data_IF_476897493451
#
_entry.id   IF_476897493451
#
_cell.length_a   1.000
_cell.length_b   1.000
_cell.length_c   1.000
_cell.angle_alpha   90.00
_cell.angle_beta   90.00
_cell.angle_gamma   90.00
#
_symmetry.space_group_name_H-M   'P 1'
#
loop_
_entity.id
_entity.type
_entity.pdbx_description
1 polymer ?
#
# COMPACT_ATOMS: atom_id res chain seq x y z
N UNK A 1 -49.67 30.23 -24.56
CA UNK A 1 -48.91 28.94 -25.39
C UNK A 1 -47.58 28.54 -24.26
N UNK A 2 -48.26 27.09 -23.23
CA UNK A 2 -47.45 26.86 -22.42
C UNK A 2 -46.82 25.42 -23.15
N UNK A 3 -45.51 25.68 -22.54
CA UNK A 3 -44.79 24.23 -23.69
C UNK A 3 -43.90 23.88 -22.46
N UNK A 4 -44.69 23.10 -21.99
CA UNK A 4 -43.98 22.12 -20.99
C UNK A 4 -43.49 20.81 -21.62
N UNK A 5 -42.30 21.09 -21.21
CA UNK A 5 -41.07 20.44 -21.87
C UNK A 5 -40.74 18.96 -20.87
N UNK A 6 -41.70 17.65 -21.01
CA UNK A 6 -41.10 16.35 -20.21
C UNK A 6 -39.41 16.55 -20.19
N UNK A 7 -39.02 16.00 -18.97
CA UNK A 7 -37.63 15.63 -19.11
C UNK A 7 -37.42 14.40 -18.79
N UNK A 8 -37.00 13.57 -19.88
CA UNK A 8 -36.77 12.09 -19.55
C UNK A 8 -36.03 11.68 -18.78
N UNK A 9 -36.82 11.05 -17.73
CA UNK A 9 -35.90 10.17 -16.70
C UNK A 9 -34.90 9.03 -17.44
N UNK A 10 -33.79 9.16 -18.10
CA UNK A 10 -33.20 8.17 -18.42
C UNK A 10 -32.91 7.19 -17.04
N UNK A 11 -33.52 6.34 -16.87
CA UNK A 11 -33.36 5.31 -15.55
C UNK A 11 -32.29 4.22 -15.91
N UNK A 12 -31.38 4.48 -15.26
CA UNK A 12 -30.32 4.17 -14.76
C UNK A 12 -30.23 2.39 -14.38
N UNK A 13 -30.15 1.51 -15.29
CA UNK A 13 -30.23 0.11 -14.87
C UNK A 13 -29.91 -0.15 -13.71
N UNK A 14 -30.45 -0.99 -12.60
CA UNK A 14 -30.20 -1.34 -11.64
C UNK A 14 -29.66 -2.60 -11.56
N UNK A 15 -28.82 -2.97 -11.77
CA UNK A 15 -28.52 -4.25 -11.90
C UNK A 15 -28.09 -4.98 -10.90
N UNK A 16 -28.37 -5.39 -10.17
CA UNK A 16 -27.98 -5.88 -9.26
C UNK A 16 -26.28 -6.51 -9.21
N UNK A 17 -25.54 -6.38 -8.57
CA UNK A 17 -24.36 -6.30 -8.78
C UNK A 17 -24.31 -7.84 -8.07
N UNK A 18 -23.35 -8.31 -8.72
CA UNK A 18 -22.95 -10.16 -8.81
C UNK A 18 -21.88 -10.21 -7.57
N UNK A 19 -21.98 -10.95 -6.54
CA UNK A 19 -20.82 -10.96 -5.56
C UNK A 19 -19.66 -11.43 -6.07
N UNK A 20 -18.79 -11.49 -5.69
CA UNK A 20 -16.87 -12.61 -6.17
C UNK A 20 -17.96 -14.20 -5.88
N UNK A 21 -18.23 -14.09 -4.99
CA UNK A 21 -18.80 -15.77 -4.60
C UNK A 21 -20.05 -16.15 -5.33
N UNK A 22 -20.87 -15.47 -5.74
CA UNK A 22 -21.75 -15.61 -7.26
C UNK A 22 -21.36 -16.09 -8.26
N UNK A 23 -20.18 -15.22 -8.84
CA UNK A 23 -19.67 -14.64 -10.38
C UNK A 23 -18.37 -16.33 -10.17
N UNK A 24 -17.95 -16.51 -8.99
CA UNK A 24 -16.74 -17.71 -9.10
C UNK A 24 -17.11 -19.17 -8.23
N UNK A 25 -18.31 -19.08 -7.82
CA UNK A 25 -18.47 -19.96 -7.14
C UNK A 25 -17.98 -20.01 -5.53
N UNK A 26 -18.30 -20.77 -4.53
CA UNK A 26 -17.77 -21.12 -3.34
C UNK A 26 -16.70 -22.55 -3.66
N UNK A 27 -15.27 -22.53 -2.86
CA UNK A 27 -14.85 -24.36 -3.04
C UNK A 27 -15.21 -24.13 -0.93
N UNK A 28 -15.03 -25.79 -0.97
CA UNK A 28 -14.60 -26.43 0.17
C UNK A 28 -13.08 -25.81 0.79
N UNK A 29 -13.00 -25.65 1.86
CA UNK A 29 -11.66 -25.19 3.14
C UNK A 29 -10.83 -26.60 2.79
N UNK A 30 -9.97 -26.77 1.94
CA UNK A 30 -8.95 -27.96 1.90
C UNK A 30 -8.54 -28.46 3.70
N UNK A 31 -8.12 -29.52 3.37
CA UNK A 31 -7.42 -30.21 4.69
C UNK A 31 -5.85 -29.92 5.09
N UNK A 32 -5.73 -29.11 6.00
CA UNK A 32 -4.55 -28.48 6.10
C UNK A 32 -3.54 -28.94 7.13
N UNK A 33 -3.67 -30.37 7.34
CA UNK A 33 -2.89 -31.17 7.66
C UNK A 33 -1.23 -31.36 6.85
N UNK A 34 -0.47 -30.79 7.42
CA UNK A 34 0.93 -30.95 6.77
C UNK A 34 1.39 -32.63 6.41
N UNK A 35 1.54 -32.94 5.18
CA UNK A 35 1.71 -33.92 4.95
C UNK A 35 3.70 -34.02 4.18
N UNK A 36 3.79 -35.58 3.81
CA UNK A 36 5.12 -35.37 2.50
C UNK A 36 5.14 -34.81 1.37
N UNK A 37 4.16 -34.46 1.03
CA UNK A 37 3.95 -33.71 -0.22
C UNK A 37 3.93 -32.70 0.15
N UNK A 38 3.29 -31.85 1.08
CA UNK A 38 3.14 -30.61 1.56
C UNK A 38 4.71 -30.06 1.95
N UNK A 39 5.34 -30.90 2.56
CA UNK A 39 6.88 -30.59 2.92
C UNK A 39 7.83 -30.76 1.77
N UNK A 40 7.60 -31.38 0.55
CA UNK A 40 8.59 -31.42 0.01
C UNK A 40 8.23 -30.37 -0.70
N UNK A 41 7.09 -29.94 -1.82
CA UNK A 41 6.71 -28.97 -2.23
C UNK A 41 6.57 -27.78 -1.79
N UNK A 42 6.37 -27.35 -0.39
CA UNK A 42 7.10 -25.79 0.20
C UNK A 42 8.74 -25.97 0.26
N UNK A 43 9.41 -27.03 0.34
CA UNK A 43 10.73 -26.70 0.92
C UNK A 43 11.53 -25.61 0.14
N UNK A 44 11.58 -25.53 -1.11
CA UNK A 44 11.98 -24.16 -1.85
C UNK A 44 11.52 -23.29 -1.21
N UNK A 45 10.60 -22.99 -0.94
CA UNK A 45 9.85 -21.59 -0.71
C UNK A 45 10.30 -21.27 0.96
N UNK A 46 10.43 -22.58 1.38
CA UNK A 46 11.05 -22.08 3.39
C UNK A 46 12.38 -21.35 3.34
N UNK A 47 12.83 -22.09 2.71
CA UNK A 47 14.56 -21.66 1.82
C UNK A 47 14.61 -19.87 2.17
N UNK A 48 13.31 -19.40 1.35
CA UNK A 48 13.41 -18.05 1.30
C UNK A 48 12.90 -17.04 2.96
N UNK A 49 12.36 -17.99 3.89
CA UNK A 49 11.96 -17.33 4.75
C UNK A 49 13.20 -18.41 6.11
N UNK A 50 13.36 -19.00 6.40
CA UNK A 50 14.06 -19.84 7.16
C UNK A 50 14.60 -18.91 8.30
N UNK A 51 15.29 -18.16 7.81
CA UNK A 51 16.02 -17.06 8.35
C UNK A 51 15.05 -15.86 9.68
N UNK A 52 13.53 -15.95 9.20
CA UNK A 52 12.83 -15.64 9.94
C UNK A 52 11.44 -16.49 10.42
N UNK A 53 11.38 -18.14 10.35
CA UNK A 53 10.27 -18.60 10.67
C UNK A 53 11.41 -19.39 10.77
N UNK A 54 11.07 -20.08 12.38
CA UNK A 54 11.86 -21.27 12.65
C UNK A 54 11.36 -22.60 12.31
N UNK A 55 12.44 -23.62 11.79
CA UNK A 55 11.92 -25.03 11.52
C UNK A 55 10.71 -25.46 11.89
N UNK A 56 10.89 -25.09 13.71
CA UNK A 56 9.49 -25.84 14.01
C UNK A 56 7.82 -25.23 14.18
N UNK A 57 8.41 -23.56 13.30
CA UNK A 57 6.86 -23.22 13.06
C UNK A 57 6.47 -23.15 11.76
N UNK A 58 7.06 -23.81 10.49
CA UNK A 58 7.02 -24.03 9.12
C UNK A 58 5.59 -24.96 8.80
N UNK A 59 5.57 -26.44 9.73
CA UNK A 59 4.81 -27.01 9.90
C UNK A 59 3.00 -26.21 9.66
N UNK A 60 2.80 -25.08 10.29
CA UNK A 60 2.08 -24.45 10.55
C UNK A 60 1.61 -23.61 9.78
N UNK A 61 2.74 -22.92 8.85
CA UNK A 61 2.63 -22.47 7.77
C UNK A 61 2.28 -22.79 6.18
N UNK A 62 3.25 -23.80 5.97
CA UNK A 62 3.52 -24.60 5.09
C UNK A 62 1.99 -24.78 4.31
N UNK A 63 1.40 -25.70 4.68
CA UNK A 63 -0.29 -26.17 4.45
C UNK A 63 -0.68 -24.51 3.79
N UNK A 64 -0.83 -23.09 4.19
CA UNK A 64 -1.47 -22.20 3.96
C UNK A 64 -1.21 -22.01 2.63
N UNK A 65 0.38 -21.70 2.41
CA UNK A 65 1.34 -21.32 1.34
C UNK A 65 1.01 -22.51 -0.03
N UNK A 66 1.07 -24.32 0.94
CA UNK A 66 0.62 -24.90 -1.17
C UNK A 66 -0.61 -24.56 -0.70
N UNK A 67 -1.94 -24.28 -0.46
CA UNK A 67 -3.11 -24.84 -0.88
C UNK A 67 -3.44 -23.04 -1.65
N UNK A 68 -2.64 -22.08 -0.87
CA UNK A 68 -2.83 -20.50 -1.57
C UNK A 68 -2.40 -20.38 -2.81
N UNK A 69 -0.75 -20.83 -2.90
CA UNK A 69 -0.34 -21.35 -4.42
C UNK A 69 -0.78 -21.96 -5.46
N UNK A 70 -1.75 -23.57 -4.97
CA UNK A 70 -2.22 -23.78 -6.09
C UNK A 70 -4.10 -23.53 -6.49
N UNK A 71 -4.51 -22.72 -4.90
CA UNK A 71 -5.88 -21.92 -5.59
C UNK A 71 -6.45 -20.49 -6.18
N UNK A 72 -4.85 -19.78 -6.14
CA UNK A 72 -4.92 -18.55 -6.44
C UNK A 72 -4.82 -18.99 -8.34
N UNK A 73 -4.07 -19.84 -8.74
CA UNK A 73 -4.15 -20.77 -10.28
C UNK A 73 -5.55 -21.16 -10.15
N UNK A 74 -6.27 -21.66 -9.67
CA UNK A 74 -7.28 -22.81 -10.19
C UNK A 74 -8.94 -21.11 -10.31
N UNK A 75 -8.34 -19.98 -9.70
CA UNK A 75 -8.91 -18.47 -9.12
C UNK A 75 -8.65 -17.99 -10.68
N UNK A 76 -7.82 -18.19 -11.38
CA UNK A 76 -7.17 -17.31 -12.20
C UNK A 76 -6.78 -15.88 -11.51
N UNK A 77 -6.48 -16.06 -10.42
CA UNK A 77 -5.65 -14.50 -9.39
C UNK A 77 -4.57 -14.78 -9.12
N UNK A 78 -4.13 -13.02 -9.31
CA UNK A 78 -2.74 -12.61 -8.75
C UNK A 78 -2.97 -12.32 -7.11
N UNK A 79 -2.19 -12.32 -6.25
CA UNK A 79 -1.29 -11.64 -5.37
C UNK A 79 -0.46 -10.65 -5.20
N UNK A 80 -1.25 -9.33 -5.05
CA UNK A 80 -0.43 -8.16 -5.42
C UNK A 80 -0.31 -7.90 -3.35
N UNK A 81 1.98 -7.95 -3.03
CA UNK A 81 1.60 -7.78 -1.75
C UNK A 81 2.39 -6.45 -1.43
N UNK A 82 2.41 -5.66 -0.21
CA UNK A 82 3.00 -4.27 -0.04
C UNK A 82 4.28 -5.16 0.76
N UNK A 83 5.48 -4.30 0.69
CA UNK A 83 7.03 -4.27 1.46
C UNK A 83 6.45 -4.46 3.09
N UNK A 84 5.17 -4.05 3.61
CA UNK A 84 5.27 -4.18 4.67
C UNK A 84 4.65 -5.74 5.29
N UNK A 85 4.18 -6.50 4.29
CA UNK A 85 3.65 -7.50 4.64
C UNK A 85 4.81 -8.55 5.62
N UNK A 86 4.48 -9.82 6.26
CA UNK A 86 5.25 -10.81 6.95
C UNK A 86 5.71 -11.51 6.06
N UNK A 87 7.24 -12.08 6.29
CA UNK A 87 7.88 -12.73 5.14
C UNK A 87 7.06 -14.09 4.32
N UNK A 88 6.71 -14.34 5.24
CA UNK A 88 6.00 -15.52 4.61
C UNK A 88 4.81 -15.15 3.67
N UNK A 89 4.02 -14.26 3.66
CA UNK A 89 2.99 -13.65 2.86
C UNK A 89 4.30 -13.12 1.44
N UNK A 90 5.26 -12.18 1.67
CA UNK A 90 5.91 -11.47 0.84
C UNK A 90 6.44 -12.63 0.25
N UNK A 91 7.23 -13.37 0.29
CA UNK A 91 8.45 -14.87 -0.81
C UNK A 91 7.62 -15.70 -0.45
N UNK A 92 6.60 -16.14 -0.26
CA UNK A 92 5.86 -17.81 -0.36
C UNK A 92 4.47 -17.63 -1.11
N UNK A 93 3.72 -16.52 -1.28
CA UNK A 93 2.11 -16.43 -1.98
C UNK A 93 2.48 -15.15 -2.51
N UNK A 94 3.12 -14.33 -2.54
CA UNK A 94 2.91 -13.02 -3.60
C UNK A 94 3.36 -13.37 -4.90
N UNK A 95 2.51 -12.61 -5.91
CA UNK A 95 3.06 -12.83 -7.10
C UNK A 95 3.70 -11.24 -7.79
N UNK A 96 3.26 -10.55 -6.78
CA UNK A 96 4.20 -9.03 -7.14
C UNK A 96 3.96 -8.59 -6.13
N UNK A 97 4.97 -7.65 -5.87
CA UNK A 97 5.78 -7.26 -4.78
C UNK A 97 5.94 -5.27 -4.95
N UNK A 98 5.59 -4.61 -3.90
CA UNK A 98 6.50 -3.06 -4.24
C UNK A 98 5.82 -2.13 -2.92
N UNK A 99 6.19 -0.85 -3.54
CA UNK A 99 5.39 -0.37 -3.09
C UNK A 99 4.03 0.37 -3.24
N UNK A 100 2.96 1.28 -2.84
CA UNK A 100 1.80 1.65 -3.16
C UNK A 100 1.56 1.76 -4.80
N UNK A 101 2.69 2.80 -5.44
CA UNK A 101 3.01 3.10 -6.94
C UNK A 101 2.90 2.32 -7.46
N UNK A 102 3.89 1.50 -7.33
CA UNK A 102 4.59 0.26 -8.07
C UNK A 102 3.18 -0.91 -8.33
N UNK A 103 2.54 -1.04 -6.81
CA UNK A 103 1.42 -1.89 -6.57
C UNK A 103 0.42 -1.55 -7.61
N UNK A 104 0.36 -0.18 -7.94
CA UNK A 104 -1.27 0.09 -8.48
C UNK A 104 -0.52 0.47 -10.01
N UNK A 105 0.59 0.35 -10.27
CA UNK A 105 0.88 0.36 -11.77
C UNK A 105 0.49 -1.15 -12.26
N UNK A 106 1.72 -1.67 -11.73
CA UNK A 106 1.50 -3.58 -11.59
C UNK A 106 -0.38 -3.99 -11.73
N UNK A 107 -1.09 -3.28 -11.04
CA UNK A 107 -2.23 -4.09 -10.83
C UNK A 107 -2.69 -3.19 -12.01
N UNK A 108 -2.16 -2.79 -13.42
CA UNK A 108 -2.77 -2.29 -14.54
C UNK A 108 -3.15 -2.92 -15.59
N UNK A 109 -1.57 -4.16 -14.94
CA UNK A 109 -0.82 -4.84 -16.59
C UNK A 109 -1.15 -6.08 -16.60
N UNK A 110 -1.78 -6.89 -15.16
CA UNK A 110 -2.67 -7.83 -14.65
C UNK A 110 -3.19 -8.79 -15.69
N UNK A 111 -3.39 -9.88 -16.06
CA UNK A 111 -4.44 -10.55 -17.01
C UNK A 111 -5.46 -10.94 -16.11
N UNK A 112 -4.84 -11.63 -15.01
CA UNK A 112 -6.19 -12.64 -13.69
C UNK A 112 -7.53 -11.90 -14.11
N UNK A 113 -8.30 -12.55 -13.96
CA UNK A 113 -9.48 -11.64 -13.50
C UNK A 113 -9.75 -11.50 -11.79
N UNK A 114 -9.12 -12.05 -10.81
CA UNK A 114 -9.10 -11.79 -9.55
C UNK A 114 -7.65 -10.64 -9.16
N UNK A 115 -7.91 -10.07 -8.34
CA UNK A 115 -7.16 -9.40 -7.95
C UNK A 115 -7.34 -10.04 -6.25
N UNK A 116 -6.25 -10.02 -5.28
CA UNK A 116 -5.79 -10.40 -4.05
C UNK A 116 -4.51 -9.18 -3.62
N UNK A 117 -5.72 -8.24 -2.69
CA UNK A 117 -4.52 -7.19 -2.22
C UNK A 117 -3.73 -7.42 -0.86
N UNK A 118 -2.57 -8.24 -0.89
CA UNK A 118 -2.17 -7.99 0.46
C UNK A 118 -1.92 -6.39 1.19
N UNK A 119 -2.62 -5.95 1.67
CA UNK A 119 -1.72 -4.61 1.62
C UNK A 119 -3.57 -3.81 2.75
N UNK A 120 -3.71 -2.56 2.53
CA UNK A 120 -4.67 -2.01 3.48
C UNK A 120 -5.31 -1.80 2.75
N UNK A 121 -6.43 -0.97 2.95
CA UNK A 121 -8.18 -1.15 2.20
C UNK A 121 -7.73 -0.13 1.45
N UNK A 122 -7.59 1.09 1.60
CA UNK A 122 -7.50 1.94 0.26
C UNK A 122 -5.93 1.58 -0.67
N UNK A 123 -5.48 0.54 -1.16
CA UNK A 123 -4.91 0.03 -1.55
C UNK A 123 -5.34 -0.74 -2.77
N UNK A 124 -6.13 -1.42 -1.61
CA UNK A 124 -7.15 -2.46 -2.92
C UNK A 124 -8.53 -2.06 -3.39
N UNK A 125 -8.76 -0.74 -2.67
CA UNK A 125 -9.83 0.06 -3.70
C UNK A 125 -9.11 1.25 -4.82
N UNK A 126 -7.78 1.12 -4.38
CA UNK A 126 -6.81 1.72 -5.53
C UNK A 126 -6.39 0.74 -7.11
N UNK A 127 -6.31 -0.35 -6.42
CA UNK A 127 -6.50 -1.73 -7.42
C UNK A 127 -7.96 -1.52 -7.81
N UNK A 128 -9.19 -1.53 -7.16
CA UNK A 128 -10.39 -1.58 -7.81
C UNK A 128 -10.85 -0.20 -8.54
N UNK A 129 -10.34 1.19 -8.65
CA UNK A 129 -10.71 1.80 -9.46
C UNK A 129 -9.99 1.69 -10.59
N UNK A 130 -8.64 1.18 -10.69
CA UNK A 130 -8.09 1.04 -11.80
C UNK A 130 -8.62 0.08 -12.50
N UNK A 131 -9.40 -1.10 -12.08
CA UNK A 131 -9.64 -2.79 -12.94
C UNK A 131 -10.87 -2.91 -11.80
N UNK A 132 -11.99 -1.39 -12.80
CA UNK A 132 -13.30 -2.02 -12.18
C UNK A 132 -14.21 -3.01 -12.50
N UNK A 133 -13.67 -3.60 -13.38
CA UNK A 133 -14.49 -4.50 -14.24
C UNK A 133 -13.98 -6.28 -13.15
N UNK A 134 -12.68 -6.12 -13.12
CA UNK A 134 -11.82 -7.37 -12.18
C UNK A 134 -12.63 -7.50 -10.64
N UNK A 135 -12.81 -8.65 -9.99
CA UNK A 135 -12.85 -9.06 -8.78
C UNK A 135 -11.47 -8.45 -8.01
N UNK A 136 -11.40 -7.64 -6.74
CA UNK A 136 -10.49 -7.18 -6.18
C UNK A 136 -11.08 -7.60 -4.72
N UNK A 137 -10.16 -8.81 -4.03
CA UNK A 137 -10.46 -8.97 -2.94
C UNK A 137 -9.67 -8.75 -1.91
N UNK A 138 -9.28 -8.20 -0.65
CA UNK A 138 -8.60 -7.94 0.80
C UNK A 138 -9.35 -8.84 1.73
N UNK A 139 -8.10 -9.67 2.35
CA UNK A 139 -8.34 -10.76 2.54
C UNK A 139 -8.68 -10.27 4.66
N UNK A 140 -9.00 -8.68 4.57
CA UNK A 140 -9.40 -8.20 6.16
C UNK A 140 -9.58 -7.14 5.96
N UNK A 141 -11.04 -7.02 5.22
CA UNK A 141 -11.92 -5.43 5.06
C UNK A 141 -11.52 -4.61 6.07
N UNK A 142 -11.05 -4.76 7.58
CA UNK A 142 -10.43 -4.01 8.40
C UNK A 142 -8.87 -3.88 8.53
N UNK A 143 -8.66 -4.30 7.50
CA UNK A 143 -6.93 -3.54 6.97
C UNK A 143 -6.85 -2.13 6.80
N UNK A 144 -7.23 -1.11 8.06
CA UNK A 144 -7.51 -0.20 7.66
C UNK A 144 -5.92 0.93 7.50
N UNK A 145 -6.28 2.05 7.58
CA UNK A 145 -5.06 2.94 7.91
C UNK A 145 -5.38 4.25 8.56
N UNK A 146 -4.75 4.48 9.55
CA UNK A 146 -4.79 6.02 10.39
C UNK A 146 -4.73 7.49 9.37
N UNK A 147 -3.83 7.54 8.70
CA UNK A 147 -3.60 8.67 7.79
C UNK A 147 -5.56 8.30 6.94
N UNK A 148 -5.83 7.35 6.36
CA UNK A 148 -7.07 7.27 5.82
C UNK A 148 -8.50 7.38 6.37
N UNK A 149 -8.48 7.18 7.91
CA UNK A 149 -9.31 7.64 8.64
C UNK A 149 -9.03 8.65 9.05
N UNK A 150 -8.38 9.72 8.99
CA UNK A 150 -8.06 10.85 9.46
C UNK A 150 -8.78 11.95 8.83
N UNK A 151 -9.50 11.95 7.72
CA UNK A 151 -10.09 12.83 6.25
C UNK A 151 -11.43 12.03 5.87
N UNK A 152 -11.98 12.93 5.90
CA UNK A 152 -13.04 12.15 4.76
C UNK A 152 -13.10 13.36 3.13
N UNK A 153 -14.25 12.45 2.08
CA UNK A 153 -14.29 13.58 1.35
C UNK A 153 -15.00 14.92 1.45
N UNK A 154 -15.97 14.93 2.67
CA UNK A 154 -16.89 16.13 3.35
C UNK A 154 -15.58 16.97 3.60
N UNK A 155 -14.63 16.58 4.40
CA UNK A 155 -13.43 17.56 4.79
C UNK A 155 -12.83 18.27 3.57
N UNK A 156 -12.64 16.71 2.42
CA UNK A 156 -11.63 17.46 1.76
C UNK A 156 -12.75 18.53 0.82
N UNK A 157 -14.14 19.13 0.90
CA UNK A 157 -15.11 19.62 0.12
C UNK A 157 -15.08 20.64 0.96
N UNK A 158 -14.89 20.88 2.41
CA UNK A 158 -14.74 22.43 3.02
C UNK A 158 -13.50 22.79 3.15
N UNK A 159 -12.44 22.15 2.89
CA UNK A 159 -11.03 22.70 2.39
C UNK A 159 -11.25 23.44 0.91
N UNK A 160 -11.58 22.94 -0.39
CA UNK A 160 -11.90 23.65 -1.11
C UNK A 160 -12.77 24.71 -1.30
N UNK A 161 -13.63 25.15 -0.97
CA UNK A 161 -14.44 25.89 0.00
C UNK A 161 -13.92 27.02 0.45
N UNK A 162 -12.92 26.69 1.62
CA UNK A 162 -11.78 27.48 2.23
C UNK A 162 -10.79 28.21 1.73
N UNK A 163 -10.15 27.43 0.20
CA UNK A 163 -9.01 27.26 0.19
C UNK A 163 -9.28 27.65 -1.81
N UNK A 164 -10.36 28.84 -2.25
CA UNK A 164 -10.76 28.55 -4.06
C UNK A 164 -9.49 28.69 -4.96
N UNK A 165 -9.48 27.68 -5.90
CA UNK A 165 -8.61 27.56 -6.86
C UNK A 165 -7.28 27.04 -6.32
N UNK A 166 -7.16 26.44 -5.07
CA UNK A 166 -5.74 25.91 -4.70
C UNK A 166 -6.01 24.16 -4.91
N UNK A 167 -5.46 23.69 -5.65
CA UNK A 167 -5.27 22.65 -6.08
C UNK A 167 -4.76 21.56 -4.67
N UNK A 168 -5.64 20.65 -4.85
CA UNK A 168 -5.73 19.18 -3.58
C UNK A 168 -5.09 18.63 -4.25
N UNK A 169 -3.31 18.18 -3.66
CA UNK A 169 -2.91 16.85 -3.90
C UNK A 169 -3.17 15.56 -2.56
N UNK A 170 -3.79 14.31 -3.00
CA UNK A 170 -3.71 14.01 -2.05
C UNK A 170 -3.19 12.80 -1.79
N UNK A 171 -1.96 12.36 -1.14
CA UNK A 171 -1.39 11.37 -0.49
C UNK A 171 -2.22 10.09 -0.93
N UNK A 172 -1.94 8.93 -1.65
CA UNK A 172 -2.90 7.43 -2.11
C UNK A 172 -3.55 6.97 -0.44
N UNK A 173 -2.52 6.98 0.71
CA UNK A 173 -3.75 6.71 1.63
C UNK A 173 -4.58 7.48 2.59
N UNK A 174 -5.53 7.70 1.57
CA UNK A 174 -7.23 7.96 1.69
C UNK A 174 -8.15 6.95 0.93
N UNK A 175 -8.99 7.20 1.38
CA UNK A 175 -10.40 6.21 0.76
C UNK A 175 -10.60 7.02 -0.60
N UNK A 176 -11.54 6.22 -1.00
CA UNK A 176 -12.03 6.82 -2.67
C UNK A 176 -12.65 8.06 -2.79
N UNK A 177 -13.57 8.34 -1.62
CA UNK A 177 -14.04 9.43 -1.18
C UNK A 177 -13.10 10.87 -1.31
N UNK A 178 -12.40 10.80 -0.67
CA UNK A 178 -11.06 11.89 -0.28
C UNK A 178 -10.61 11.89 -2.02
N UNK A 179 -10.01 10.64 -2.28
CA UNK A 179 -9.62 10.71 -3.88
C UNK A 179 -10.15 11.34 -4.87
N UNK A 180 -11.72 11.22 -5.19
CA UNK A 180 -12.88 11.84 -5.70
C UNK A 180 -13.32 13.40 -5.35
N UNK A 181 -12.89 13.84 -4.57
CA UNK A 181 -13.02 14.89 -4.26
C UNK A 181 -11.36 15.74 -4.45
N UNK A 182 -10.46 15.04 -4.76
CA UNK A 182 -9.07 15.61 -4.89
C UNK A 182 -8.62 15.44 -6.50
N UNK A 183 -7.72 16.78 -6.99
CA UNK A 183 -7.21 16.88 -8.17
C UNK A 183 -6.33 15.97 -8.43
N UNK A 184 -5.27 15.29 -8.03
CA UNK A 184 -4.56 14.01 -8.20
C UNK A 184 -3.93 13.24 -6.93
N UNK A 185 -3.75 12.20 -7.02
CA UNK A 185 -3.24 11.18 -6.22
C UNK A 185 -1.94 11.23 -6.54
N UNK A 186 -0.62 11.22 -5.11
CA UNK A 186 0.84 10.59 -4.78
C UNK A 186 1.15 10.01 -4.17
N UNK A 187 2.16 9.59 -4.08
CA UNK A 187 2.87 8.64 -2.98
C UNK A 187 4.29 8.78 -2.62
N UNK A 188 5.15 8.74 -1.43
CA UNK A 188 6.22 9.36 -1.32
C UNK A 188 7.08 9.14 -2.33
N UNK A 189 7.14 8.61 -3.12
CA UNK A 189 7.82 8.00 -4.19
C UNK A 189 7.70 9.40 -4.73
N UNK A 190 6.95 10.14 -5.45
CA UNK A 190 6.55 11.19 -6.25
C UNK A 190 5.98 12.37 -5.65
N UNK A 191 5.91 12.79 -4.80
CA UNK A 191 5.21 13.31 -3.85
C UNK A 191 5.31 15.15 -4.52
N UNK A 192 6.80 15.49 -3.93
CA UNK A 192 8.02 16.71 -4.74
C UNK A 192 7.05 16.77 -6.50
N UNK A 193 7.19 15.94 -7.04
CA UNK A 193 6.86 15.55 -8.73
C UNK A 193 5.48 16.02 -9.13
N UNK A 194 4.67 15.76 -8.08
CA UNK A 194 3.16 16.00 -8.20
C UNK A 194 2.85 17.80 -7.95
N UNK A 195 3.12 18.12 -7.07
CA UNK A 195 3.70 19.45 -5.93
C UNK A 195 3.60 20.25 -7.65
N UNK A 196 5.29 20.11 -7.59
CA UNK A 196 5.88 21.04 -8.57
C UNK A 196 5.14 20.74 -10.53
N UNK A 197 4.28 19.56 -10.51
CA UNK A 197 3.21 20.01 -11.83
C UNK A 197 2.67 20.72 -11.99
N UNK A 198 2.28 21.63 -10.48
CA UNK A 198 0.77 22.44 -11.08
C UNK A 198 1.66 23.73 -10.92
N UNK A 199 1.03 24.96 -11.76
CA UNK A 199 1.23 26.21 -11.92
C UNK A 199 1.29 27.17 -10.85
N UNK A 200 0.14 26.58 -9.88
CA UNK A 200 -0.15 27.37 -8.36
C UNK A 200 1.19 27.22 -7.55
N UNK A 201 1.60 28.47 -6.98
CA UNK A 201 2.75 28.24 -6.05
C UNK A 201 1.79 28.12 -4.66
N UNK A 202 0.90 28.13 -4.48
CA UNK A 202 0.15 27.47 -3.02
C UNK A 202 -0.68 25.84 -3.83
N UNK A 203 0.17 24.73 -2.91
CA UNK A 203 -0.78 23.69 -3.17
C UNK A 203 -1.71 23.00 -1.95
N UNK A 204 -2.87 22.34 -1.64
CA UNK A 204 -3.19 21.64 -0.77
C UNK A 204 -2.62 20.31 -0.44
N UNK A 205 -1.64 19.41 0.71
CA UNK A 205 -0.93 18.20 0.26
C UNK A 205 -1.51 17.86 1.51
N UNK A 206 -2.47 16.48 1.22
CA UNK A 206 -3.20 16.21 2.45
C UNK A 206 -2.85 14.62 2.34
N UNK A 207 -3.25 13.50 3.30
CA UNK A 207 -4.13 14.06 5.03
C UNK A 207 -2.44 14.13 5.76
N UNK A 208 -1.25 13.20 4.86
CA UNK A 208 0.07 13.36 5.91
C UNK A 208 0.47 14.81 6.29
N UNK A 209 0.41 14.70 7.29
CA UNK A 209 1.50 16.39 7.73
C UNK A 209 2.68 16.57 7.86
N UNK A 210 3.56 15.37 8.27
CA UNK A 210 4.59 15.21 8.24
C UNK A 210 5.52 15.22 6.46
N UNK A 211 4.69 13.95 6.07
CA UNK A 211 4.75 13.93 4.58
C UNK A 211 4.90 16.00 3.98
N UNK A 212 4.02 16.48 4.32
CA UNK A 212 3.55 17.56 3.53
C UNK A 212 4.65 18.52 3.88
N UNK A 213 5.11 17.86 5.71
CA UNK A 213 6.32 19.21 6.04
C UNK A 213 7.57 19.04 5.26
N UNK A 214 7.70 17.33 5.45
CA UNK A 214 9.25 17.43 4.35
C UNK A 214 8.84 17.45 2.98
N UNK A 215 8.14 17.39 2.03
CA UNK A 215 7.76 18.24 1.14
C UNK A 215 8.27 19.49 0.38
N UNK A 216 7.67 20.12 1.71
CA UNK A 216 7.95 21.53 1.40
C UNK A 216 9.51 21.84 1.88
N UNK A 217 9.91 21.10 2.16
CA UNK A 217 11.44 21.41 2.23
C UNK A 217 12.30 21.34 0.86
N UNK A 218 11.51 20.49 0.05
CA UNK A 218 12.27 19.90 -1.02
C UNK A 218 11.11 21.30 -2.39
N UNK A 219 10.58 22.06 -2.08
CA UNK A 219 10.08 22.94 -3.04
C UNK A 219 9.55 24.54 -2.41
N UNK A 220 9.69 25.11 -3.62
CA UNK A 220 9.59 26.72 -3.72
C UNK A 220 8.43 27.04 -3.59
N UNK A 221 7.10 26.11 -3.01
CA UNK A 221 5.98 26.46 -3.61
C UNK A 221 5.12 26.36 -2.03
N UNK A 222 4.37 26.95 -1.89
CA UNK A 222 3.32 27.19 -0.36
C UNK A 222 2.97 25.78 -0.24
N UNK A 223 3.18 24.87 0.55
CA UNK A 223 2.35 23.67 1.00
C UNK A 223 1.12 23.42 2.24
N UNK A 224 0.38 23.79 1.84
CA UNK A 224 -1.18 23.70 3.27
C UNK A 224 -1.34 21.92 3.31
N UNK A 225 -1.78 21.95 4.83
CA UNK A 225 -1.62 20.16 5.06
C UNK A 225 -3.16 20.23 5.86
N UNK A 226 -3.60 18.49 6.21
CA UNK A 226 -4.16 18.79 6.68
C UNK A 226 -3.48 17.94 8.10
N UNK A 227 -3.92 17.75 9.26
CA UNK A 227 -2.92 17.09 10.74
C UNK A 227 -3.49 15.54 10.46
N UNK A 228 -3.06 14.81 9.85
CA UNK A 228 -2.93 13.00 9.67
C UNK A 228 -1.64 13.19 9.74
N UNK A 229 -1.49 11.50 10.36
CA UNK A 229 0.45 11.09 11.17
C UNK A 229 0.02 9.90 10.72
N UNK A 230 0.95 8.89 9.80
CA UNK A 230 0.82 7.62 10.23
C UNK A 230 1.56 7.30 11.84
N UNK A 231 0.43 6.66 12.31
CA UNK A 231 0.79 5.90 13.76
C UNK A 231 2.39 5.00 13.98
N UNK A 232 2.42 4.69 12.48
CA UNK A 232 3.75 3.89 12.70
C UNK A 232 4.93 4.63 12.47
N UNK A 233 4.97 5.56 11.88
CA UNK A 233 6.19 6.74 11.41
C UNK A 233 6.09 8.23 12.65
N UNK A 234 5.19 7.94 12.98
CA UNK A 234 5.47 9.56 14.43
C UNK A 234 5.99 9.17 15.13
N UNK A 235 6.10 7.31 15.77
CA UNK A 235 6.66 6.96 17.04
C UNK A 235 7.85 6.87 16.81
N UNK A 236 8.72 7.40 16.02
CA UNK A 236 10.74 7.31 15.89
C UNK A 236 10.70 8.61 16.61
N UNK A 237 11.81 8.95 16.59
CA UNK A 237 12.39 10.14 17.36
C UNK A 237 13.71 10.56 16.80
N UNK A 238 14.26 11.99 16.78
CA UNK A 238 15.75 11.64 16.41
C UNK A 238 16.54 11.76 17.38
N UNK A 239 16.07 11.42 18.68
CA UNK A 239 16.91 10.90 19.75
C UNK A 239 17.29 10.01 19.76
N UNK A 240 16.29 8.97 19.59
CA UNK A 240 17.20 7.58 19.55
C UNK A 240 17.86 7.19 18.17
N UNK A 241 17.16 7.87 16.87
CA UNK A 241 17.79 7.11 15.71
C UNK A 241 19.66 7.74 16.27
N UNK A 242 19.71 8.93 16.44
CA UNK A 242 21.37 9.49 16.83
C UNK A 242 21.90 8.93 18.13
N UNK A 243 21.15 8.29 19.06
CA UNK A 243 21.50 7.30 19.85
C UNK A 243 22.59 5.91 19.33
N UNK A 244 21.83 5.60 18.05
CA UNK A 244 22.64 4.51 17.61
C UNK A 244 23.60 5.08 16.89
N UNK A 245 24.02 6.39 16.18
CA UNK A 245 25.04 6.96 15.67
C UNK A 245 26.28 7.15 16.33
N UNK A 246 25.98 7.42 17.56
CA UNK A 246 26.60 7.74 18.71
C UNK A 246 27.42 6.14 19.40
N UNK A 247 26.65 5.04 19.21
CA UNK A 247 27.39 3.89 19.57
C UNK A 247 28.15 3.26 17.93
N UNK A 248 27.36 3.59 16.78
CA UNK A 248 28.15 3.29 16.34
C UNK A 248 28.18 4.21 14.65
N UNK A 249 29.07 4.93 14.23
CA UNK A 249 29.29 5.92 13.43
C UNK A 249 28.57 5.46 12.12
N UNK A 250 29.09 4.60 11.78
CA UNK A 250 29.34 3.68 10.77
C UNK A 250 27.66 3.44 9.85
N UNK A 251 26.99 3.57 11.12
CA UNK A 251 25.68 3.45 10.75
C UNK A 251 24.88 4.39 9.86
N UNK A 252 24.65 4.07 8.73
CA UNK A 252 23.80 4.90 7.53
C UNK A 252 21.93 5.16 7.80
N UNK A 253 21.66 6.04 8.69
CA UNK A 253 19.89 5.82 8.80
C UNK A 253 19.51 6.28 7.63
N UNK A 254 18.44 5.62 7.31
CA UNK A 254 17.83 5.78 6.19
C UNK A 254 16.10 6.23 6.27
N UNK A 255 15.32 7.09 6.40
CA UNK A 255 14.22 7.15 6.74
C UNK A 255 12.84 7.02 5.71
N UNK A 256 11.71 7.30 6.20
CA UNK A 256 10.53 7.09 4.98
C UNK A 256 10.06 8.35 5.58
N UNK A 257 9.13 9.52 4.69
CA UNK A 257 8.88 11.03 4.33
C UNK A 257 7.71 11.09 5.53
N UNK A 258 7.47 9.86 5.73
CA UNK A 258 5.99 10.06 6.88
C UNK A 258 6.56 10.43 8.26
N UNK A 259 8.04 9.93 8.41
CA UNK A 259 8.66 10.12 10.26
C UNK A 259 8.93 11.96 10.23
N UNK A 260 8.89 12.05 11.00
CA UNK A 260 8.35 13.36 11.72
C UNK A 260 9.82 14.23 11.15
N UNK A 261 9.36 15.71 10.63
CA UNK A 261 10.30 15.90 10.46
C UNK A 261 11.89 16.09 10.81
N UNK A 262 12.02 16.35 12.40
CA UNK A 262 13.53 16.29 12.98
C UNK A 262 13.73 14.57 12.75
N UNK A 263 13.40 13.97 12.47
CA UNK A 263 13.77 12.53 12.23
C UNK A 263 14.20 12.65 10.78
N UNK A 264 13.87 13.23 9.90
CA UNK A 264 14.08 12.86 8.36
C UNK A 264 15.36 13.99 8.78
N UNK A 265 15.26 14.74 9.15
CA UNK A 265 16.31 16.21 9.17
C UNK A 265 17.57 15.40 10.08
N UNK A 266 18.07 14.19 10.52
CA UNK A 266 19.01 13.49 10.81
C UNK A 266 19.35 11.88 10.07
N UNK A 267 18.79 11.72 8.89
CA UNK A 267 18.28 10.68 8.36
C UNK A 267 19.92 11.23 7.07
N UNK A 268 20.38 9.99 6.58
CA UNK A 268 21.32 10.16 5.95
C UNK A 268 20.70 10.04 4.06
N UNK A 269 19.61 9.46 4.48
CA UNK A 269 18.40 9.29 2.91
C UNK A 269 17.33 8.97 3.55
N UNK A 270 16.48 9.78 2.66
CA UNK A 270 14.81 9.82 2.99
C UNK A 270 14.17 9.77 1.45
N UNK A 271 13.10 8.51 1.92
CA UNK A 271 12.66 7.99 0.21
C UNK A 271 11.58 7.25 0.75
N UNK A 272 10.79 6.79 -0.31
CA UNK A 272 9.72 5.48 -0.24
C UNK A 272 10.58 4.29 0.12
N UNK A 273 9.56 3.32 -0.05
CA UNK A 273 10.00 1.79 0.00
C UNK A 273 11.02 1.62 -0.92
N UNK A 274 10.37 1.68 -2.10
CA UNK A 274 11.21 1.53 -2.76
C UNK A 274 12.63 2.07 -3.28
N UNK A 275 12.70 3.46 -2.75
CA UNK A 275 13.64 4.20 -2.75
C UNK A 275 14.85 3.75 -1.63
N UNK A 276 14.07 3.34 -0.72
CA UNK A 276 14.79 3.10 0.57
C UNK A 276 16.11 1.58 -0.05
N UNK A 277 15.04 0.69 -1.01
CA UNK A 277 15.46 -0.56 -1.28
C UNK A 277 16.91 -0.37 -1.98
N UNK A 278 16.76 0.73 -3.18
CA UNK A 278 17.63 1.16 -4.16
C UNK A 278 18.70 1.49 -3.27
N UNK A 279 18.73 2.17 -2.38
CA UNK A 279 19.54 2.97 -1.54
C UNK A 279 20.22 1.50 -0.86
N UNK A 280 20.12 0.89 -0.24
CA UNK A 280 20.56 -0.13 0.48
C UNK A 280 21.18 -1.14 -0.52
N UNK A 281 20.92 -1.17 -1.63
CA UNK A 281 21.31 -2.12 -2.62
C UNK A 281 22.54 -1.53 -3.18
N UNK A 282 22.50 -0.14 -3.24
CA UNK A 282 23.68 0.44 -3.24
C UNK A 282 24.84 0.60 -3.02
N UNK A 283 24.56 -0.06 -1.25
CA UNK A 283 25.66 -0.15 -0.47
C UNK A 283 26.75 -0.88 -0.57
N UNK A 284 28.01 -0.64 -0.15
CA UNK A 284 28.90 -1.86 0.15
C UNK A 284 28.61 -3.25 1.40
N UNK A 285 28.86 -4.25 1.02
CA UNK A 285 29.20 -5.70 1.64
C UNK A 285 29.79 -4.69 3.02
N UNK A 286 28.72 -5.00 4.20
CA UNK A 286 29.47 -4.98 5.55
C UNK A 286 28.83 -3.42 5.97
N UNK A 287 27.90 -3.03 4.92
CA UNK A 287 27.29 -1.68 6.00
C UNK A 287 26.24 -1.86 6.37
N UNK A 288 26.30 -0.70 7.51
CA UNK A 288 25.07 -1.31 8.73
C UNK A 288 24.15 0.24 8.36
N UNK A 289 22.89 -0.79 8.15
CA UNK A 289 21.61 0.88 7.79
C UNK A 289 20.72 0.31 8.32
N UNK A 290 20.10 1.76 9.39
CA UNK A 290 19.07 1.73 10.22
C UNK A 290 17.61 2.13 9.58
N UNK A 291 16.89 1.49 9.33
CA UNK A 291 15.89 1.14 8.75
C UNK A 291 14.55 1.62 9.38
N UNK A 292 14.45 2.80 9.17
CA UNK A 292 13.58 3.86 9.65
C UNK A 292 12.22 3.56 9.19
N UNK A 293 11.41 2.77 9.58
CA UNK A 293 10.00 2.47 8.64
C UNK A 293 9.49 1.52 9.38
N UNK A 294 8.38 0.76 8.20
CA UNK A 294 7.81 -0.37 9.26
C UNK A 294 9.14 -1.83 9.09
N UNK A 295 8.33 -2.20 10.25
CA UNK A 295 9.92 -3.48 10.61
C UNK A 295 10.01 -4.79 9.48
N UNK A 296 8.79 -4.89 9.27
CA UNK A 296 8.76 -6.15 8.25
C UNK A 296 9.39 -6.07 6.69
N UNK A 297 9.57 -4.84 6.53
CA UNK A 297 10.15 -4.52 5.67
C UNK A 297 11.68 -4.91 5.09
N UNK A 298 12.39 -4.47 6.27
CA UNK A 298 14.11 -5.53 6.51
C UNK A 298 14.30 -6.77 6.18
N UNK A 299 13.14 -7.11 6.62
CA UNK A 299 12.90 -9.01 6.57
C UNK A 299 12.98 -9.56 4.94
N UNK A 300 11.98 -7.97 4.62
CA UNK A 300 11.56 -8.45 3.19
C UNK A 300 12.48 -8.42 2.20
N UNK A 301 13.66 -7.48 2.56
CA UNK A 301 14.79 -6.79 1.38
C UNK A 301 16.07 -7.21 1.46
N UNK A 302 16.45 -7.74 2.83
CA UNK A 302 17.87 -8.37 3.06
C UNK A 302 18.12 -9.13 2.07
N UNK A 303 17.82 -9.96 1.49
CA UNK A 303 18.21 -10.75 0.35
C UNK A 303 18.47 -9.88 -0.86
N UNK A 304 17.87 -8.86 -1.16
CA UNK A 304 17.86 -8.18 -2.11
C UNK A 304 19.11 -7.15 -2.29
N UNK A 305 19.65 -6.75 -0.72
CA UNK A 305 20.70 -5.75 -0.29
C UNK A 305 21.91 -6.63 0.61
N UNK A 306 22.67 -7.38 -0.44
CA UNK A 306 23.43 -8.51 0.18
C UNK A 306 24.18 -7.71 0.81
N UNK A 307 24.69 -8.64 1.69
CA UNK A 307 25.79 -8.22 2.76
C UNK A 307 25.35 -6.81 3.28
N UNK A 308 24.23 -6.14 3.67
CA UNK A 308 23.75 -5.05 4.18
C UNK A 308 23.49 -5.47 5.64
N UNK A 309 23.74 -4.96 6.67
CA UNK A 309 23.17 -5.41 7.74
C UNK A 309 22.18 -4.30 8.03
N UNK A 310 21.27 -4.79 8.86
CA UNK A 310 19.59 -4.00 8.44
C UNK A 310 19.71 -3.71 9.91
N UNK A 311 19.54 -2.81 10.88
CA UNK A 311 19.01 -2.92 12.20
C UNK A 311 17.75 -2.21 12.00
N UNK A 312 17.05 -2.97 12.82
CA UNK A 312 15.58 -2.75 13.01
C UNK A 312 15.32 -1.83 14.13
N UNK A 313 14.62 -0.28 14.42
CA UNK A 313 14.01 -0.06 15.24
C UNK A 313 12.81 -0.39 14.98
N UNK A 314 11.80 -1.40 15.96
CA UNK A 314 11.00 -1.94 14.89
C UNK A 314 9.10 -1.35 15.64
N UNK A 315 9.13 -1.10 14.61
CA UNK A 315 7.36 -0.36 14.78
C UNK A 315 6.56 -1.36 13.55
N UNK A 316 5.59 -1.86 14.24
CA UNK A 316 4.69 -2.59 13.13
C UNK A 316 3.47 -2.39 12.83
N UNK A 317 3.29 -1.96 11.90
CA UNK A 317 1.86 -1.61 11.46
C UNK A 317 0.77 -2.35 11.42
N UNK A 318 -0.31 -2.21 12.44
CA UNK A 318 -1.35 -3.11 13.10
C UNK A 318 -1.99 -3.14 11.97
N UNK A 319 -2.33 -2.66 10.97
CA UNK A 319 -3.30 -2.60 9.69
C UNK A 319 -2.79 -3.87 9.06
N UNK A 320 -1.36 -3.69 8.76
CA UNK A 320 -0.92 -4.56 7.76
C UNK A 320 -1.00 -5.63 8.07
N UNK A 321 -0.84 -6.52 9.59
CA UNK A 321 -0.75 -7.52 10.26
C UNK A 321 -1.90 -8.07 9.86
N UNK A 322 -2.87 -7.38 10.05
CA UNK A 322 -4.23 -7.93 9.50
C UNK A 322 -4.33 -9.04 8.95
N UNK A 323 -3.73 -9.00 7.62
CA UNK A 323 -3.26 -9.69 6.64
C UNK A 323 -2.41 -11.07 6.88
N UNK A 324 -3.54 -12.19 6.87
CA UNK A 324 -2.27 -13.13 7.71
C UNK A 324 -2.55 -14.55 5.95
N UNK A 325 -1.71 -15.16 6.31
CA UNK A 325 -2.49 -16.95 5.34
C UNK A 325 -3.71 -17.46 5.36
N UNK A 326 -4.34 -17.51 6.36
CA UNK A 326 -5.27 -17.91 6.89
C UNK A 326 -6.67 -17.04 6.17
N UNK A 327 -6.38 -15.65 6.37
CA UNK A 327 -7.18 -15.21 5.35
C UNK A 327 -7.14 -14.63 4.15
N UNK A 328 -5.79 -15.06 3.82
CA UNK A 328 -5.99 -14.88 1.82
C UNK A 328 -6.25 -16.33 1.63
N UNK A 329 -6.30 -17.87 2.71
CA UNK A 329 -6.86 -19.03 1.88
C UNK A 329 -8.37 -18.50 1.54
N UNK A 330 -9.13 -18.05 3.03
CA UNK A 330 -10.48 -17.76 3.13
C UNK A 330 -10.96 -16.71 1.70
N UNK A 331 -9.97 -15.73 1.63
CA UNK A 331 -10.59 -14.64 0.47
C UNK A 331 -10.17 -15.68 -0.62
N UNK A 332 -9.75 -16.43 -1.30
CA UNK A 332 -10.02 -17.39 -1.93
C UNK A 332 -10.72 -18.30 -2.33
N UNK A 333 -10.76 -19.36 -0.96
CA UNK A 333 -11.91 -20.50 -1.22
C UNK A 333 -13.09 -19.75 -1.40
N UNK A 334 -13.39 -18.55 -0.46
CA UNK A 334 -15.25 -18.46 -0.17
C UNK A 334 -15.43 -16.93 -1.40
N UNK A 335 -14.46 -16.39 -1.80
CA UNK A 335 -14.41 -15.50 -2.99
C UNK A 335 -15.28 -13.78 -1.98
N UNK A 336 -14.74 -13.92 -0.57
CA UNK A 336 -15.52 -12.89 0.07
C UNK A 336 -14.26 -11.63 0.39
N UNK A 337 -14.81 -10.92 1.23
CA UNK A 337 -13.63 -9.65 1.38
C UNK A 337 -13.59 -8.93 -0.06
N UNK A 338 -14.85 -8.96 -0.85
CA UNK A 338 -14.53 -8.05 -2.53
C UNK A 338 -14.61 -6.60 -2.10
N UNK A 339 -13.55 -5.86 -2.55
CA UNK A 339 -13.64 -4.23 -2.17
C UNK A 339 -14.51 -3.64 -3.76
N UNK A 340 -15.92 -3.16 -3.31
CA UNK A 340 -16.93 -2.03 -3.94
C UNK A 340 -16.61 -0.57 -3.90
N UNK A 341 -16.50 0.00 -4.72
CA UNK A 341 -16.40 1.40 -5.08
C UNK A 341 -17.94 1.62 -5.81
N UNK A 342 -18.61 2.77 -5.06
CA UNK A 342 -19.74 3.85 -5.58
C UNK A 342 -19.37 4.17 -6.79
N UNK A 343 -20.11 3.62 -8.46
CA UNK A 343 -20.18 4.12 -9.08
C UNK A 343 -20.04 5.07 -9.51
N UNK A 344 -20.73 6.43 -8.92
CA UNK A 344 -20.51 7.86 -9.08
C UNK A 344 -19.67 8.60 -8.58
N UNK A 345 -18.67 7.82 -7.66
CA UNK A 345 -17.59 8.11 -7.05
C UNK A 345 -16.74 7.58 -7.73
N UNK A 346 -16.54 6.14 -8.19
CA UNK A 346 -15.54 5.40 -8.96
C UNK A 346 -14.72 6.38 -10.24
N UNK A 347 -15.54 6.69 -10.93
CA UNK A 347 -15.06 7.70 -11.98
C UNK A 347 -14.47 9.15 -11.83
N UNK A 348 -14.67 9.89 -10.79
CA UNK A 348 -13.79 11.06 -10.26
C UNK A 348 -12.55 10.20 -9.35
N UNK A 349 -12.56 9.25 -8.21
CA UNK A 349 -11.50 8.86 -7.68
C UNK A 349 -10.25 8.21 -8.83
N UNK A 350 -10.65 7.73 -9.54
CA UNK A 350 -9.70 7.04 -10.71
C UNK A 350 -9.04 8.05 -11.52
N UNK A 351 -9.89 9.02 -12.02
CA UNK A 351 -9.13 9.81 -12.94
C UNK A 351 -7.75 10.87 -11.62
N UNK A 352 -8.02 10.80 -10.62
CA UNK A 352 -6.95 11.57 -9.54
C UNK A 352 -5.50 10.41 -9.49
N UNK A 353 -5.98 9.13 -9.21
CA UNK A 353 -5.25 8.09 -9.27
C UNK A 353 -4.58 7.69 -10.88
N UNK A 354 -5.21 7.44 -11.87
CA UNK A 354 -5.07 7.73 -13.30
C UNK A 354 -3.66 8.73 -13.57
N UNK A 355 -4.25 10.02 -12.92
CA UNK A 355 -2.93 11.30 -13.07
C UNK A 355 -1.75 10.58 -12.30
N UNK A 356 -2.10 10.56 -11.49
CA UNK A 356 -1.01 9.68 -10.41
C UNK A 356 0.15 8.85 -11.21
N UNK A 357 -0.57 7.84 -11.68
CA UNK A 357 0.31 6.71 -12.56
C UNK A 357 0.32 7.06 -13.57
N UNK A 358 0.24 7.96 -14.75
CA UNK A 358 0.48 8.37 -15.91
C UNK A 358 1.54 9.74 -15.89
N UNK A 359 1.67 10.37 -14.93
CA UNK A 359 3.12 11.41 -14.75
C UNK A 359 4.27 10.76 -14.78
N UNK A 360 4.93 11.53 -15.77
CA UNK A 360 6.16 10.46 -16.22
C UNK A 360 6.97 10.98 -15.73
N UNK A 361 8.15 10.36 -15.35
CA UNK A 361 9.48 10.47 -14.92
C UNK A 361 10.27 11.28 -15.77
N UNK A 362 10.56 12.77 -15.46
CA UNK A 362 11.52 13.74 -16.13
C UNK A 362 12.71 13.16 -16.60
#
# INVERSE_FOLDING_TARGET
MTVSGEISKSAVPSGKTVSAAEKFGVMEMPDLTYTDEIARDTAPLYELVKHHIPAIEWPVHAPYVWWINKIKKERNAVILAHNYQTPEIYHCVADIKGDSLQLAREATMVDEEVIVQCGVHFMAETSKLLNPEKTVLIPDMRAGCSLAESITGADVRLLREAHPGVPIVTYVNTSADVKAESDICCTSSNAVRVVESFASDTVLLIPDEFLAQNVAKLTKKKILTWKGHCEVHERFTAEELLAYKENDPAIQIIAHPECPPSVVAVADYTGSTAGMIEYAKSRKSGAKVLLVTECSMASNIEKQAKGVEFIKPCNLCPHMKRITLPKILESLVYMREEVLVDPLMAAKARQAVERMVNLKAN
#
